data_IF_862387599147
#
_entry.id   IF_862387599147
#
_cell.length_a   1.000
_cell.length_b   1.000
_cell.length_c   1.000
_cell.angle_alpha   90.00
_cell.angle_beta   90.00
_cell.angle_gamma   90.00
#
_symmetry.space_group_name_H-M   'P 1'
#
loop_
_entity.id
_entity.type
_entity.pdbx_description
1 polymer ?
#
# COMPACT_ATOMS: atom_id res chain seq x y z
N UNK A 1 -28.64 -16.19 38.52
CA UNK A 1 -28.05 -16.65 37.74
C UNK A 1 -28.22 -15.87 36.64
N UNK A 2 -27.88 -14.85 36.03
CA UNK A 2 -27.76 -14.01 34.98
C UNK A 2 -26.71 -14.35 34.00
N UNK A 3 -28.10 -15.35 32.71
CA UNK A 3 -27.53 -15.76 31.53
C UNK A 3 -27.27 -14.49 30.99
N UNK A 4 -25.88 -13.71 30.48
CA UNK A 4 -25.30 -12.49 29.85
C UNK A 4 -25.44 -13.51 28.61
N UNK A 5 -26.37 -13.00 27.35
CA UNK A 5 -27.02 -13.47 25.70
C UNK A 5 -25.54 -12.66 25.64
N UNK A 6 -24.64 -13.24 24.97
CA UNK A 6 -23.52 -12.71 24.86
C UNK A 6 -23.97 -12.54 22.87
N UNK A 7 -24.54 -11.69 22.72
CA UNK A 7 -25.12 -11.23 21.06
C UNK A 7 -23.20 -11.14 20.43
N UNK A 8 -23.48 -12.57 19.76
CA UNK A 8 -22.18 -12.78 18.53
C UNK A 8 -23.06 -11.26 17.50
N UNK A 9 -22.12 -10.28 17.56
CA UNK A 9 -22.48 -9.21 16.49
C UNK A 9 -21.99 -9.94 15.26
N UNK A 10 -23.34 -10.24 14.48
CA UNK A 10 -22.17 -10.60 13.17
C UNK A 10 -21.43 -9.84 12.11
N UNK A 11 -20.17 -9.72 12.47
CA UNK A 11 -19.53 -9.03 11.47
C UNK A 11 -19.86 -9.28 10.47
N UNK A 12 -20.28 -7.88 9.80
CA UNK A 12 -20.31 -7.91 8.17
C UNK A 12 -19.45 -7.65 7.31
N UNK A 13 -18.62 -8.77 6.84
CA UNK A 13 -17.55 -9.03 5.96
C UNK A 13 -17.60 -8.23 4.71
N UNK A 14 -18.65 -8.07 4.11
CA UNK A 14 -19.16 -7.50 2.87
C UNK A 14 -18.58 -6.30 2.70
N UNK A 15 -18.18 -5.47 3.82
CA UNK A 15 -17.33 -4.29 3.78
C UNK A 15 -15.91 -4.25 3.60
N UNK A 16 -15.72 -5.44 3.56
CA UNK A 16 -14.12 -5.61 4.30
C UNK A 16 -13.66 -6.00 2.33
N UNK A 17 -12.73 -5.09 1.67
CA UNK A 17 -12.46 -4.93 0.55
C UNK A 17 -10.95 -5.00 0.58
N UNK A 18 -10.39 -5.39 -0.33
CA UNK A 18 -8.61 -5.92 -0.55
C UNK A 18 -8.70 -5.66 -2.03
N UNK A 19 -8.52 -5.22 -3.36
CA UNK A 19 -7.72 -5.03 -4.52
C UNK A 19 -6.62 -4.65 -4.81
N UNK A 20 -6.46 -5.35 -5.90
CA UNK A 20 -5.17 -4.91 -6.57
C UNK A 20 -5.19 -4.02 -7.49
N UNK A 21 -4.32 -2.67 -7.64
CA UNK A 21 -5.07 -1.68 -8.58
C UNK A 21 -3.90 -1.79 -9.95
N UNK A 22 -4.57 -1.70 -10.93
CA UNK A 22 -4.03 -1.82 -11.94
C UNK A 22 -3.00 -0.58 -13.09
N UNK A 23 -3.65 0.18 -12.00
CA UNK A 23 -2.80 1.44 -12.48
C UNK A 23 -1.51 1.85 -12.40
N UNK A 24 -1.36 0.87 -11.11
CA UNK A 24 0.24 1.16 -11.00
C UNK A 24 1.27 0.45 -11.93
N UNK A 25 2.31 0.35 -12.61
CA UNK A 25 2.83 0.25 -13.70
C UNK A 25 3.45 -1.06 -13.11
N UNK A 26 3.57 -1.65 -11.97
CA UNK A 26 4.35 -3.02 -11.09
C UNK A 26 3.20 -3.78 -10.22
N UNK A 27 1.73 -3.71 -10.33
CA UNK A 27 1.17 -4.18 -10.06
C UNK A 27 1.07 -4.45 -8.18
N UNK A 28 2.09 -3.44 -7.48
CA UNK A 28 2.32 -4.32 -6.24
C UNK A 28 1.79 -3.25 -5.54
N UNK A 29 0.58 -2.64 -6.07
CA UNK A 29 -0.48 -1.83 -4.99
C UNK A 29 -1.41 -2.63 -4.78
N UNK A 30 -1.79 -2.54 -3.30
CA UNK A 30 -2.85 -3.02 -2.77
C UNK A 30 -3.65 -2.12 -1.91
N UNK A 31 -5.59 -1.90 -2.34
CA UNK A 31 -6.00 -0.92 -1.44
C UNK A 31 -6.88 -1.80 -0.35
N UNK A 32 -6.56 -1.83 1.21
CA UNK A 32 -7.51 -2.62 1.84
C UNK A 32 -8.13 -1.53 2.88
N UNK A 33 -10.06 -1.66 1.96
CA UNK A 33 -10.57 -0.80 2.93
C UNK A 33 -11.23 -1.35 4.64
N UNK A 34 -10.70 -0.77 5.29
CA UNK A 34 -11.56 -1.48 6.98
C UNK A 34 -12.25 -0.21 7.35
N UNK A 35 -13.24 -1.04 7.40
CA UNK A 35 -14.54 0.02 8.42
C UNK A 35 -13.83 0.65 10.05
N UNK A 36 -13.57 1.13 10.35
CA UNK A 36 -12.89 1.29 12.09
C UNK A 36 -13.73 0.62 13.04
N UNK A 37 -15.55 0.55 12.60
CA UNK A 37 -16.27 0.05 13.38
C UNK A 37 -15.38 -1.41 13.32
N UNK A 38 -15.63 -2.00 12.19
CA UNK A 38 -15.38 -3.33 12.16
C UNK A 38 -13.78 -3.41 13.05
N UNK A 39 -12.94 -2.79 12.25
CA UNK A 39 -11.43 -3.15 13.13
C UNK A 39 -11.58 -2.85 14.59
N UNK A 40 -12.27 -2.09 15.41
CA UNK A 40 -12.64 -1.83 16.55
C UNK A 40 -13.34 -3.24 17.47
N UNK A 41 -14.47 -3.91 16.62
CA UNK A 41 -14.59 -5.22 17.23
C UNK A 41 -14.29 -6.16 16.26
N UNK A 42 -13.37 -6.52 15.64
CA UNK A 42 -12.69 -7.80 15.28
C UNK A 42 -11.39 -7.83 15.91
N UNK A 43 -11.30 -9.05 16.50
CA UNK A 43 -9.70 -9.46 17.17
C UNK A 43 -8.87 -9.51 16.17
N UNK A 44 -9.53 -10.57 14.96
CA UNK A 44 -8.35 -10.86 13.97
C UNK A 44 -7.88 -9.62 12.84
N UNK A 45 -9.06 -8.75 12.59
CA UNK A 45 -8.85 -7.49 12.18
C UNK A 45 -7.89 -6.59 12.62
N UNK A 46 -8.05 -6.56 14.35
CA UNK A 46 -6.84 -5.77 15.14
C UNK A 46 -5.35 -6.42 14.94
N UNK A 47 -5.34 -7.68 14.38
CA UNK A 47 -4.51 -8.41 14.35
C UNK A 47 -3.73 -8.25 12.86
N UNK A 48 -4.63 -8.00 12.00
CA UNK A 48 -4.04 -7.34 10.61
C UNK A 48 -3.53 -6.41 10.58
N UNK A 49 -4.18 -5.25 11.07
CA UNK A 49 -3.65 -4.09 11.01
C UNK A 49 -2.74 -3.79 11.34
N UNK A 50 -2.66 -4.45 12.90
CA UNK A 50 -1.09 -4.47 14.25
C UNK A 50 0.07 -4.90 12.95
N UNK A 51 0.06 -6.10 12.19
CA UNK A 51 0.93 -6.52 11.15
C UNK A 51 1.26 -5.29 10.26
N UNK A 52 0.56 -4.82 9.67
CA UNK A 52 0.11 -3.82 8.35
C UNK A 52 1.41 -2.63 8.90
N UNK A 53 1.37 -2.27 10.13
CA UNK A 53 1.54 -1.05 10.98
C UNK A 53 3.08 -1.85 11.35
N UNK A 54 3.52 -2.56 12.10
CA UNK A 54 4.85 -3.01 12.03
C UNK A 54 5.38 -3.42 10.80
N UNK A 55 5.03 -4.21 9.30
CA UNK A 55 5.71 -3.75 8.19
C UNK A 55 5.79 -2.35 8.04
N UNK A 56 5.08 -1.56 7.81
CA UNK A 56 5.19 0.27 7.70
C UNK A 56 6.41 0.09 8.26
N UNK A 57 6.95 0.54 9.62
CA UNK A 57 7.48 1.01 10.39
C UNK A 57 8.91 -0.51 9.83
N UNK A 58 8.96 -1.12 9.98
CA UNK A 58 10.31 -1.76 9.53
C UNK A 58 10.92 -1.65 7.85
N UNK A 59 9.64 -1.02 7.01
CA UNK A 59 10.16 0.11 6.02
C UNK A 59 9.92 -1.46 4.77
N UNK A 60 8.83 -2.63 4.95
CA UNK A 60 8.37 -3.51 4.28
C UNK A 60 7.82 -3.28 3.15
N UNK A 61 6.65 -2.28 4.03
CA UNK A 61 5.44 -1.62 2.79
C UNK A 61 5.53 -0.29 2.79
N UNK A 62 5.03 0.33 2.14
CA UNK A 62 4.74 1.60 1.97
C UNK A 62 3.44 2.15 2.02
N UNK A 63 3.07 3.33 2.82
CA UNK A 63 1.10 3.41 3.23
C UNK A 63 1.16 4.56 3.07
N UNK A 64 0.16 5.06 1.89
CA UNK A 64 -0.13 5.84 0.81
C UNK A 64 -1.62 6.10 0.94
N UNK A 65 -2.33 7.74 1.18
CA UNK A 65 -3.55 7.72 -0.15
C UNK A 65 -3.32 7.67 -1.24
N UNK A 66 -4.30 6.83 -2.24
CA UNK A 66 -4.22 6.67 -3.75
C UNK A 66 -3.67 8.18 -4.17
N UNK A 67 -4.73 9.38 -4.02
CA UNK A 67 -4.10 10.67 -4.60
C UNK A 67 -3.46 10.95 -4.76
N UNK A 68 -2.68 10.60 -3.34
CA UNK A 68 -0.54 11.09 -3.25
C UNK A 68 0.16 10.52 -4.37
N UNK A 69 -0.34 9.00 -4.66
CA UNK A 69 0.04 8.10 -5.50
C UNK A 69 0.31 8.62 -7.10
N UNK A 70 -0.51 9.66 -7.48
CA UNK A 70 -1.09 10.54 -9.07
C UNK A 70 0.50 10.98 -9.30
N UNK A 71 0.93 11.75 -8.35
CA UNK A 71 2.00 12.66 -8.79
C UNK A 71 3.21 11.89 -9.40
N UNK A 72 3.73 11.21 -8.50
CA UNK A 72 4.44 10.55 -9.19
C UNK A 72 4.65 9.68 -9.91
N UNK A 73 3.35 8.79 -10.47
CA UNK A 73 2.46 8.15 -12.10
C UNK A 73 3.00 8.92 -12.81
N UNK A 74 2.21 10.50 -12.37
CA UNK A 74 2.64 11.56 -14.08
C UNK A 74 3.80 11.95 -14.48
N UNK A 75 4.87 11.24 -13.90
CA UNK A 75 6.21 12.11 -14.06
C UNK A 75 6.59 11.11 -14.94
N UNK A 76 6.16 10.06 -15.33
CA UNK A 76 7.03 9.37 -16.77
C UNK A 76 8.41 8.50 -16.32
N UNK A 77 9.13 8.56 -14.71
CA UNK A 77 10.12 8.56 -14.17
C UNK A 77 10.95 6.98 -14.83
N UNK A 78 12.07 7.43 -15.23
CA UNK A 78 12.67 6.29 -16.05
C UNK A 78 14.03 6.27 -15.12
N UNK A 79 14.87 4.96 -15.79
CA UNK A 79 15.66 4.55 -14.93
C UNK A 79 17.18 5.49 -14.35
N UNK A 80 17.09 5.91 -15.30
CA UNK A 80 18.48 7.27 -15.82
C UNK A 80 17.91 8.68 -14.96
N UNK A 81 16.78 8.99 -14.79
CA UNK A 81 16.17 10.01 -13.94
C UNK A 81 17.47 10.64 -12.54
N UNK A 82 17.62 11.67 -12.89
CA UNK A 82 18.06 12.06 -11.53
C UNK A 82 16.41 13.17 -10.82
N UNK A 83 15.98 12.81 -9.72
CA UNK A 83 14.59 13.69 -9.17
C UNK A 83 14.49 14.35 -7.65
N UNK A 84 14.67 15.90 -8.07
CA UNK A 84 14.39 16.16 -6.77
C UNK A 84 13.01 16.17 -5.94
N UNK A 85 12.38 15.93 -5.18
CA UNK A 85 11.86 15.81 -4.28
C UNK A 85 11.80 17.05 -3.59
N UNK A 86 10.76 18.25 -3.55
CA UNK A 86 10.81 19.71 -2.82
C UNK A 86 9.82 19.56 -1.48
N UNK A 87 9.44 18.62 -1.55
CA UNK A 87 8.04 18.25 -0.36
C UNK A 87 8.29 16.37 0.08
N UNK A 88 9.48 16.28 0.23
CA UNK A 88 9.62 15.39 0.85
C UNK A 88 9.14 14.19 2.07
N UNK A 89 9.12 15.26 2.97
CA UNK A 89 8.24 14.95 4.19
C UNK A 89 6.59 14.39 4.13
N UNK A 90 6.32 13.37 4.34
CA UNK A 90 6.86 12.32 5.45
C UNK A 90 8.00 11.87 4.53
N UNK A 91 7.80 11.15 3.54
CA UNK A 91 8.67 10.35 2.85
C UNK A 91 7.83 9.33 1.67
N UNK A 92 6.65 9.14 1.85
CA UNK A 92 5.71 8.36 0.95
C UNK A 92 6.13 8.63 -0.36
N UNK A 93 5.92 9.68 -0.82
CA UNK A 93 6.09 10.06 -2.78
C UNK A 93 7.60 10.03 -2.59
N UNK A 94 8.81 10.16 -2.25
CA UNK A 94 9.89 9.80 -2.36
C UNK A 94 10.51 8.49 -2.33
N UNK A 95 9.50 7.57 -1.67
CA UNK A 95 9.69 6.38 -1.19
C UNK A 95 9.72 5.50 -2.78
N UNK A 96 8.05 5.88 -3.31
CA UNK A 96 7.53 5.75 -4.44
C UNK A 96 8.62 5.70 -5.86
N UNK A 97 9.11 7.03 -6.00
CA UNK A 97 9.67 7.81 -7.01
C UNK A 97 11.03 6.67 -6.94
N UNK A 98 11.43 6.35 -5.81
CA UNK A 98 12.97 5.35 -5.41
C UNK A 98 12.33 3.92 -5.85
N UNK A 99 10.96 3.55 -5.67
CA UNK A 99 10.62 2.05 -6.13
C UNK A 99 10.03 2.32 -7.59
N UNK A 100 9.83 3.25 -8.47
CA UNK A 100 9.56 3.47 -9.62
C UNK A 100 10.89 3.48 -10.53
N UNK A 101 11.65 3.96 -9.81
CA UNK A 101 13.51 4.32 -10.22
C UNK A 101 14.27 2.68 -10.89
N UNK A 102 14.28 2.19 -9.45
CA UNK A 102 14.25 0.52 -9.20
C UNK A 102 14.16 -0.48 -10.09
N UNK A 103 12.80 -0.19 -10.51
CA UNK A 103 11.71 -1.33 -10.83
C UNK A 103 12.41 -0.84 -12.66
N UNK A 104 12.08 -0.09 -13.26
CA UNK A 104 12.71 0.86 -14.18
C UNK A 104 14.14 -0.04 -14.71
N UNK A 105 15.10 -0.14 -13.52
CA UNK A 105 16.53 -0.19 -13.21
C UNK A 105 16.43 -1.77 -13.83
N UNK A 106 15.50 -2.59 -13.12
CA UNK A 106 15.51 -4.55 -13.31
C UNK A 106 14.98 -4.46 -14.79
N UNK A 107 13.89 -3.70 -15.37
CA UNK A 107 13.71 -3.98 -16.53
C UNK A 107 14.73 -3.59 -18.06
N UNK A 108 15.51 -2.56 -17.49
CA UNK A 108 16.43 -2.40 -18.34
C UNK A 108 17.42 -3.47 -18.45
N UNK A 109 17.99 -3.92 -17.54
CA UNK A 109 18.76 -4.85 -17.10
C UNK A 109 18.79 -6.22 -17.87
N UNK A 110 17.35 -6.59 -17.90
CA UNK A 110 16.65 -7.67 -18.33
C UNK A 110 16.27 -7.43 -19.72
N UNK A 111 16.68 -6.87 -20.54
CA UNK A 111 16.46 -6.73 -21.91
C UNK A 111 17.25 -7.32 -22.65
N UNK A 112 17.03 -7.96 -23.69
CA UNK A 112 18.18 -8.71 -24.21
C UNK A 112 18.52 -7.61 -25.39
N UNK A 113 20.78 -7.67 -25.04
CA UNK A 113 20.56 -7.05 -26.14
C UNK A 113 20.58 -7.13 -27.45
N UNK A 114 19.60 -6.00 -27.53
CA UNK A 114 19.50 -5.43 -29.47
C UNK A 114 20.66 -5.24 -29.92
N UNK A 115 21.77 -6.37 -30.85
CA UNK A 115 22.82 -6.22 -31.40
C UNK A 115 21.88 -5.55 -32.39
#
# INVERSE_FOLDING_TARGET
MVKQSIKETQVDFSKLKMDCKPFHPHEVLFEMMIPRELLKKHAGLKRIHKLVMQMADSGLITRQEIVSMIPPLLLDVQADHAILDMCAAPGSKTAQLLELIQANQMLDKNKPNSE
#
